data_IF_687247016677
#
_entry.id   IF_687247016677
#
_cell.length_a   1.000
_cell.length_b   1.000
_cell.length_c   1.000
_cell.angle_alpha   90.00
_cell.angle_beta   90.00
_cell.angle_gamma   90.00
#
_symmetry.space_group_name_H-M   'P 1'
#
loop_
_entity.id
_entity.type
_entity.pdbx_description
1 polymer ?
#
# COMPACT_ATOMS: atom_id res chain seq x y z
N UNK A 1 -4.83 -17.84 -12.36
CA UNK A 1 -5.90 -16.69 -13.12
C UNK A 1 -7.28 -17.01 -11.88
N UNK A 2 -7.96 -18.59 -12.20
CA UNK A 2 -9.16 -19.24 -11.60
C UNK A 2 -8.58 -18.36 -9.76
N UNK A 3 -7.48 -18.46 -9.37
CA UNK A 3 -7.34 -17.17 -8.34
C UNK A 3 -7.95 -15.92 -7.64
N UNK A 4 -7.72 -15.07 -9.17
CA UNK A 4 -8.09 -14.00 -9.20
C UNK A 4 -9.43 -13.72 -8.93
N UNK A 5 -9.91 -14.96 -10.09
CA UNK A 5 -11.59 -14.80 -9.76
C UNK A 5 -12.14 -14.93 -8.64
N UNK A 6 -12.09 -15.91 -7.75
CA UNK A 6 -12.03 -16.41 -6.74
C UNK A 6 -12.26 -15.37 -5.89
N UNK A 7 -11.52 -14.71 -5.91
CA UNK A 7 -11.10 -13.71 -4.90
C UNK A 7 -12.01 -12.28 -5.28
N UNK A 8 -12.27 -11.94 -6.49
CA UNK A 8 -13.27 -11.13 -7.13
C UNK A 8 -14.69 -12.01 -6.97
N UNK A 9 -14.64 -12.98 -7.02
CA UNK A 9 -16.05 -13.59 -6.13
C UNK A 9 -16.28 -13.30 -4.38
N UNK A 10 -15.41 -13.54 -4.08
CA UNK A 10 -15.62 -13.60 -2.66
C UNK A 10 -15.98 -12.14 -2.29
N UNK A 11 -14.78 -10.93 -2.79
CA UNK A 11 -14.60 -9.34 -2.64
C UNK A 11 -16.07 -8.92 -2.75
N UNK A 12 -16.60 -9.39 -3.72
CA UNK A 12 -17.81 -8.73 -4.45
C UNK A 12 -18.90 -9.55 -3.18
N UNK A 13 -19.07 -10.67 -2.98
CA UNK A 13 -20.54 -11.03 -1.83
C UNK A 13 -20.06 -10.09 -0.84
N UNK A 14 -18.60 -9.88 -0.01
CA UNK A 14 -18.56 -9.61 1.23
C UNK A 14 -19.10 -8.02 0.78
N UNK A 15 -18.91 -7.15 -0.36
CA UNK A 15 -19.67 -5.80 -0.73
C UNK A 15 -20.99 -6.07 -0.74
N UNK A 16 -21.76 -7.03 -0.82
CA UNK A 16 -23.21 -7.24 -0.88
C UNK A 16 -23.68 -7.41 -2.26
N UNK A 17 -22.69 -7.18 -3.00
CA UNK A 17 -23.01 -6.75 -4.81
C UNK A 17 -23.11 -8.17 -5.36
N UNK A 18 -24.39 -7.87 -6.65
CA UNK A 18 -24.64 -8.82 -7.91
C UNK A 18 -23.70 -8.69 -8.69
N UNK A 19 -23.90 -9.91 -9.77
CA UNK A 19 -22.63 -9.74 -10.82
C UNK A 19 -23.13 -8.72 -11.75
N UNK A 20 -24.24 -7.85 -11.95
CA UNK A 20 -25.08 -7.40 -12.84
C UNK A 20 -24.52 -5.80 -12.12
N UNK A 21 -24.87 -5.50 -10.74
CA UNK A 21 -24.08 -4.17 -10.46
C UNK A 21 -22.97 -4.11 -10.48
N UNK A 22 -22.05 -4.98 -10.41
CA UNK A 22 -20.70 -4.83 -10.28
C UNK A 22 -20.28 -4.72 -12.50
N UNK A 23 -21.29 -5.66 -13.28
CA UNK A 23 -20.85 -5.45 -14.68
C UNK A 23 -21.38 -3.66 -14.81
N UNK A 24 -22.69 -3.06 -14.10
CA UNK A 24 -22.99 -1.90 -14.59
C UNK A 24 -22.04 -0.83 -13.77
N UNK A 25 -21.62 -0.49 -12.67
CA UNK A 25 -20.63 0.06 -12.08
C UNK A 25 -19.41 -0.01 -13.45
N UNK A 26 -18.68 -0.93 -13.62
CA UNK A 26 -17.54 -0.83 -14.61
C UNK A 26 -17.40 -0.59 -15.86
N UNK A 27 -19.11 -0.68 -16.47
CA UNK A 27 -19.94 -1.10 -17.79
C UNK A 27 -19.46 -1.37 -18.68
N UNK A 28 -19.46 -2.92 -17.92
CA UNK A 28 -19.12 -3.86 -18.56
C UNK A 28 -19.97 -5.08 -18.74
N UNK A 29 -20.26 -6.05 -19.49
CA UNK A 29 -21.22 -7.23 -19.97
C UNK A 29 -21.27 -8.17 -18.28
N UNK A 30 -22.61 -7.98 -17.75
CA UNK A 30 -22.58 -9.00 -16.85
C UNK A 30 -21.52 -10.54 -17.31
N UNK A 31 -21.89 -11.09 -18.21
CA UNK A 31 -21.35 -12.01 -18.81
C UNK A 31 -19.22 -12.19 -18.82
N UNK A 32 -19.04 -10.24 -18.85
CA UNK A 32 -17.17 -10.48 -18.54
C UNK A 32 -17.22 -10.86 -17.14
N UNK A 33 -17.61 -10.23 -16.26
CA UNK A 33 -18.17 -10.52 -14.97
C UNK A 33 -18.11 -12.12 -14.23
N UNK A 34 -19.07 -12.33 -15.03
CA UNK A 34 -18.90 -14.04 -14.77
C UNK A 34 -17.98 -15.36 -15.53
N UNK A 35 -17.67 -14.42 -16.66
CA UNK A 35 -16.30 -14.86 -16.96
C UNK A 35 -14.93 -14.56 -16.45
N UNK A 36 -14.95 -13.65 -15.75
CA UNK A 36 -13.31 -13.51 -14.78
C UNK A 36 -13.75 -13.43 -13.37
N UNK A 37 -15.37 -14.21 -13.15
CA UNK A 37 -14.91 -15.01 -11.32
C UNK A 37 -14.86 -16.38 -11.54
N UNK A 38 -15.27 -17.07 -13.04
CA UNK A 38 -15.24 -18.32 -13.20
C UNK A 38 -13.87 -18.50 -13.40
N UNK A 39 -12.79 -17.75 -14.05
CA UNK A 39 -11.57 -18.15 -14.33
C UNK A 39 -11.36 -18.32 -16.05
N UNK A 40 -12.77 -18.23 -16.76
CA UNK A 40 -12.51 -18.51 -18.25
C UNK A 40 -12.24 -17.41 -19.14
N UNK A 41 -12.21 -16.48 -18.92
CA UNK A 41 -11.87 -14.75 -19.43
C UNK A 41 -10.21 -14.44 -18.37
N UNK A 42 -9.50 -13.92 -19.26
CA UNK A 42 -8.13 -13.46 -18.76
C UNK A 42 -9.43 -11.33 -18.17
N UNK A 43 -8.90 -10.76 -16.91
CA UNK A 43 -9.43 -9.78 -16.86
C UNK A 43 -8.34 -8.61 -17.22
N UNK A 44 -8.43 -7.61 -18.24
CA UNK A 44 -8.05 -6.65 -18.72
C UNK A 44 -6.95 -6.15 -17.21
N UNK A 45 -5.68 -5.52 -17.54
CA UNK A 45 -5.02 -5.18 -16.55
C UNK A 45 -5.56 -3.70 -16.05
N UNK A 46 -6.22 -3.11 -17.05
CA UNK A 46 -6.53 -1.83 -17.52
C UNK A 46 -8.18 -1.43 -16.19
N UNK A 47 -8.85 -2.27 -15.90
CA UNK A 47 -9.90 -2.48 -14.94
C UNK A 47 -9.31 -3.04 -13.81
N UNK A 48 -8.41 -3.51 -13.27
CA UNK A 48 -8.05 -3.94 -12.10
C UNK A 48 -7.97 -2.32 -10.76
N UNK A 49 -7.47 -1.67 -11.51
CA UNK A 49 -7.81 0.11 -10.84
C UNK A 49 -9.02 0.02 -10.13
N UNK A 50 -10.12 0.14 -11.42
CA UNK A 50 -11.13 0.36 -11.41
C UNK A 50 -12.41 -0.76 -10.16
N UNK A 51 -11.94 -2.05 -10.39
CA UNK A 51 -12.75 -3.23 -9.60
C UNK A 51 -11.91 -3.18 -8.54
N UNK A 52 -10.91 -2.71 -7.66
CA UNK A 52 -10.04 -2.49 -6.16
C UNK A 52 -11.01 -1.48 -5.85
N UNK A 53 -11.25 -0.33 -6.11
CA UNK A 53 -11.98 0.76 -5.97
C UNK A 53 -13.39 0.94 -5.65
N UNK A 54 -13.79 -0.25 -6.75
CA UNK A 54 -15.21 -0.88 -6.64
C UNK A 54 -15.48 -1.76 -5.41
N UNK A 55 -14.88 -2.29 -5.10
CA UNK A 55 -14.64 -3.17 -4.05
C UNK A 55 -14.53 -2.72 -2.70
N UNK A 56 -13.79 -1.78 -2.91
CA UNK A 56 -13.16 -0.92 -1.84
C UNK A 56 -11.95 -1.63 -0.69
N UNK A 57 -11.18 -1.73 -2.09
CA UNK A 57 -9.81 -2.79 -1.46
C UNK A 57 -8.77 -2.12 -2.47
N UNK A 58 -7.31 -2.45 -1.63
CA UNK A 58 -6.13 -2.13 -2.30
C UNK A 58 -6.00 -3.57 -3.76
N UNK A 59 -5.20 -2.89 -4.63
CA UNK A 59 -4.97 -3.62 -5.41
C UNK A 59 -4.64 -5.09 -5.09
N UNK A 60 -3.20 -5.07 -4.08
CA UNK A 60 -2.61 -5.43 -3.40
C UNK A 60 -3.85 -6.91 -3.26
N UNK A 61 -4.40 -6.15 -2.39
CA UNK A 61 -5.39 -7.21 -1.79
C UNK A 61 -6.20 -8.03 -2.84
N UNK A 62 -6.51 -7.18 -4.13
CA UNK A 62 -7.16 -8.52 -5.05
C UNK A 62 -6.59 -8.97 -5.49
N UNK A 63 -5.33 -8.32 -6.31
CA UNK A 63 -4.66 -9.71 -6.35
C UNK A 63 -4.56 -10.91 -5.60
N UNK A 64 -4.62 -10.12 -4.41
CA UNK A 64 -3.76 -10.99 -2.68
C UNK A 64 -2.88 -11.58 -3.21
N UNK A 65 -1.42 -10.65 -3.68
CA UNK A 65 -0.30 -10.54 -2.76
C UNK A 65 -0.80 -10.24 -1.29
N UNK A 66 -0.12 -11.27 -0.23
CA UNK A 66 -0.21 -10.63 0.93
C UNK A 66 0.76 -9.35 0.37
N UNK A 67 0.83 -8.20 1.34
CA UNK A 67 2.00 -7.74 1.49
C UNK A 67 3.07 -8.70 2.16
N UNK A 68 3.62 -8.49 0.78
CA UNK A 68 5.10 -9.02 1.04
C UNK A 68 5.48 -7.79 2.00
N UNK A 69 5.14 -7.92 3.01
CA UNK A 69 6.04 -7.73 4.47
C UNK A 69 7.80 -8.27 3.03
N UNK A 70 8.35 -7.27 2.61
CA UNK A 70 9.83 -6.97 1.80
C UNK A 70 9.32 -6.06 3.26
N UNK A 71 9.78 -6.46 4.87
CA UNK A 71 11.02 -6.66 5.47
C UNK A 71 11.74 -5.87 4.86
N UNK A 72 12.05 -4.58 4.67
CA UNK A 72 13.18 -3.71 4.58
C UNK A 72 13.58 -4.75 5.56
N UNK A 73 14.47 -5.16 5.71
CA UNK A 73 15.71 -5.23 6.68
C UNK A 73 16.16 -4.20 6.96
N UNK A 74 15.56 -2.78 7.54
CA UNK A 74 16.36 -1.99 8.16
C UNK A 74 17.01 -2.62 8.78
N UNK A 75 18.54 -2.68 8.75
CA UNK A 75 19.68 -2.93 9.41
C UNK A 75 19.00 -2.08 10.88
N UNK A 76 19.79 -2.44 11.64
CA UNK A 76 19.77 -1.25 13.30
C UNK A 76 19.81 0.25 12.51
N UNK A 77 19.20 0.43 13.24
CA UNK A 77 18.35 1.95 12.44
C UNK A 77 19.91 3.10 12.42
N UNK A 78 19.89 3.63 11.46
CA UNK A 78 21.02 4.23 11.25
C UNK A 78 21.96 4.86 12.43
N UNK A 79 22.87 5.23 12.46
CA UNK A 79 23.08 5.44 13.76
C UNK A 79 22.64 7.18 13.76
N UNK A 80 22.75 7.97 13.24
CA UNK A 80 21.83 9.02 13.00
C UNK A 80 20.32 9.24 13.37
N UNK A 81 19.38 7.98 13.11
CA UNK A 81 18.23 8.13 13.79
C UNK A 81 18.13 7.82 15.07
N UNK A 82 19.10 6.99 15.89
CA UNK A 82 19.46 6.30 17.37
C UNK A 82 20.14 7.59 18.16
N UNK A 83 20.37 8.70 17.14
CA UNK A 83 21.12 9.66 18.68
C UNK A 83 20.30 10.95 17.65
N UNK A 84 19.12 10.76 17.07
CA UNK A 84 17.89 12.14 17.39
C UNK A 84 16.94 11.86 18.45
N UNK A 85 16.83 10.09 18.24
CA UNK A 85 15.61 9.47 19.25
C UNK A 85 16.49 10.21 21.05
N UNK A 86 17.32 9.69 21.00
CA UNK A 86 18.21 10.34 22.01
C UNK A 86 18.37 11.93 22.52
N UNK A 87 18.74 12.59 21.70
CA UNK A 87 18.56 14.15 21.48
C UNK A 87 17.20 14.51 22.21
N UNK A 88 16.02 14.08 21.56
CA UNK A 88 15.01 14.21 21.60
C UNK A 88 14.26 13.82 23.31
N UNK A 89 15.21 12.48 23.98
CA UNK A 89 14.61 12.34 25.64
C UNK A 89 15.59 13.45 26.21
N UNK A 90 16.41 14.18 25.85
CA UNK A 90 16.91 15.27 26.34
C UNK A 90 16.14 16.24 27.36
N UNK A 91 16.23 16.60 28.45
CA UNK A 91 16.23 18.23 28.57
C UNK A 91 16.57 19.37 27.33
N UNK A 92 15.77 20.35 27.40
CA UNK A 92 15.72 21.07 26.58
C UNK A 92 16.79 22.39 25.86
N UNK A 93 17.85 22.35 27.50
CA UNK A 93 18.78 23.31 27.51
C UNK A 93 19.98 22.33 26.92
N UNK A 94 19.94 21.01 26.69
CA UNK A 94 21.11 20.34 26.38
C UNK A 94 20.37 19.68 24.84
N UNK A 95 19.68 20.06 24.41
CA UNK A 95 18.79 20.19 23.18
C UNK A 95 19.48 21.37 22.03
N UNK A 96 18.74 21.89 23.01
CA UNK A 96 19.74 23.46 22.41
C UNK A 96 21.26 23.47 21.91
N UNK A 97 22.05 23.02 22.88
CA UNK A 97 23.50 23.43 22.93
C UNK A 97 23.62 21.95 21.44
N UNK A 98 23.17 21.13 21.26
CA UNK A 98 23.60 20.09 20.34
C UNK A 98 23.14 20.54 19.39
N UNK A 99 21.93 21.74 18.83
CA UNK A 99 21.32 22.33 17.69
C UNK A 99 22.39 23.32 17.33
N UNK A 100 23.21 23.86 18.36
CA UNK A 100 24.04 25.20 17.93
C UNK A 100 25.50 24.47 17.33
N UNK A 101 26.11 23.20 17.97
CA UNK A 101 27.11 22.41 17.61
C UNK A 101 26.37 21.98 16.32
N UNK A 102 25.76 21.04 16.18
CA UNK A 102 25.47 20.92 14.80
C UNK A 102 25.34 22.12 13.60
N UNK A 103 24.43 23.21 14.15
CA UNK A 103 24.70 24.16 13.07
C UNK A 103 26.23 25.02 12.48
N UNK A 104 27.16 24.78 13.99
CA UNK A 104 28.14 25.25 13.68
C UNK A 104 29.25 24.70 12.88
N UNK A 105 29.11 23.43 12.31
CA UNK A 105 29.74 22.63 11.93
C UNK A 105 29.16 22.31 10.37
N UNK A 106 27.95 22.17 10.35
CA UNK A 106 27.42 22.53 9.35
C UNK A 106 27.60 23.74 8.25
N UNK A 107 27.84 24.88 8.73
CA UNK A 107 28.36 26.00 8.45
C UNK A 107 29.82 26.01 8.18
N UNK A 108 30.96 25.42 8.99
CA UNK A 108 32.13 24.80 8.68
C UNK A 108 32.25 23.52 7.80
N UNK A 109 31.51 23.10 6.92
CA UNK A 109 31.76 22.10 6.15
C UNK A 109 31.52 22.66 4.59
N UNK A 110 30.70 23.62 4.27
CA UNK A 110 30.34 24.40 3.44
C UNK A 110 31.39 25.31 2.73
N UNK A 111 32.34 25.63 3.25
CA UNK A 111 33.60 26.18 3.31
C UNK A 111 34.73 25.57 2.72
#
# INVERSE_FOLDING_TARGET
MAELGRRITALRKDAGMTQTQVAQALNVSQQAVQAWEAGRRRIQISILPAVARLLAVSLEDLLGEEPEKIARKRGPAPKWQQLIEEIDSLPKAKQKMISEMLSALIVQARN
#
